data_IF_655591803727
#
_entry.id   IF_655591803727
#
_cell.length_a   1.000
_cell.length_b   1.000
_cell.length_c   1.000
_cell.angle_alpha   90.00
_cell.angle_beta   90.00
_cell.angle_gamma   90.00
#
_symmetry.space_group_name_H-M   'P 1'
#
loop_
_entity.id
_entity.type
_entity.pdbx_description
1 polymer ?
#
# COMPACT_ATOMS: atom_id res chain seq x y z
N UNK A 1 -9.19 21.93 -28.11
CA UNK A 1 -8.90 23.32 -28.77
C UNK A 1 -7.34 23.45 -28.23
N UNK A 2 -6.15 24.59 -29.16
CA UNK A 2 -5.41 24.92 -29.25
C UNK A 2 -5.39 25.56 -27.45
N UNK A 3 -6.29 26.26 -27.46
CA UNK A 3 -6.07 27.02 -26.00
C UNK A 3 -5.94 26.22 -24.73
N UNK A 4 -6.78 25.39 -24.65
CA UNK A 4 -6.59 24.57 -23.58
C UNK A 4 -5.24 23.25 -23.33
N UNK A 5 -4.80 22.82 -24.91
CA UNK A 5 -4.04 22.43 -24.45
C UNK A 5 -2.62 23.16 -24.32
N UNK A 6 -2.76 24.21 -24.61
CA UNK A 6 -1.85 25.65 -24.17
C UNK A 6 -2.02 25.80 -22.43
N UNK A 7 -2.78 25.86 -21.94
CA UNK A 7 -3.25 25.92 -20.91
C UNK A 7 -2.94 24.60 -19.54
N UNK A 8 -3.17 23.58 -20.50
CA UNK A 8 -2.81 22.01 -19.77
C UNK A 8 -1.33 21.83 -20.00
N UNK A 9 -0.68 22.18 -20.27
CA UNK A 9 0.83 22.07 -20.55
C UNK A 9 1.75 23.01 -19.28
N UNK A 10 0.90 24.67 -19.56
CA UNK A 10 1.63 25.40 -18.49
C UNK A 10 0.98 25.16 -17.17
N UNK A 11 0.31 24.62 -17.12
CA UNK A 11 -0.28 24.19 -15.49
C UNK A 11 0.85 22.94 -15.04
N UNK A 12 0.80 21.55 -15.99
CA UNK A 12 1.98 20.51 -16.27
C UNK A 12 3.45 20.89 -15.45
N UNK A 13 3.92 22.04 -16.58
CA UNK A 13 4.80 22.40 -16.44
C UNK A 13 5.40 23.24 -14.85
N UNK A 14 4.04 24.06 -14.53
CA UNK A 14 4.19 24.81 -13.53
C UNK A 14 4.39 23.68 -12.38
N UNK A 15 3.71 22.48 -11.88
CA UNK A 15 3.56 21.80 -11.06
C UNK A 15 4.91 20.99 -11.55
N UNK A 16 5.57 20.58 -12.18
CA UNK A 16 6.64 20.12 -12.15
C UNK A 16 7.93 20.81 -11.84
N UNK A 17 7.75 22.14 -12.17
CA UNK A 17 8.85 23.45 -11.58
C UNK A 17 8.73 23.46 -10.11
N UNK A 18 7.97 23.09 -9.16
CA UNK A 18 7.17 23.53 -7.93
C UNK A 18 7.73 22.18 -7.56
N UNK A 19 7.72 20.68 -7.93
CA UNK A 19 7.89 19.55 -7.39
C UNK A 19 9.59 19.14 -7.22
N UNK A 20 9.97 19.86 -7.94
CA UNK A 20 11.60 20.19 -8.24
C UNK A 20 12.16 21.69 -6.99
N UNK A 21 11.32 22.14 -6.87
CA UNK A 21 12.18 22.96 -5.72
C UNK A 21 11.84 22.28 -4.39
N UNK A 22 10.80 21.38 -4.35
CA UNK A 22 10.65 20.31 -3.30
C UNK A 22 11.06 19.36 -2.80
N UNK A 23 12.05 18.77 -4.05
CA UNK A 23 12.45 17.39 -3.98
C UNK A 23 13.10 17.56 -5.24
N UNK A 24 14.35 16.45 -4.40
CA UNK A 24 15.44 15.93 -5.95
C UNK A 24 14.92 15.17 -6.66
N UNK A 25 14.50 15.20 -7.48
CA UNK A 25 14.23 14.73 -8.92
C UNK A 25 15.32 13.75 -9.83
N UNK A 26 16.18 13.12 -9.61
CA UNK A 26 17.77 13.36 -10.16
C UNK A 26 17.32 11.62 -10.84
N UNK A 27 16.86 11.15 -9.56
CA UNK A 27 16.41 9.40 -9.44
C UNK A 27 15.44 9.18 -10.15
N UNK A 28 14.61 10.06 -11.28
CA UNK A 28 13.49 9.95 -11.42
C UNK A 28 13.35 10.42 -13.04
N UNK A 29 13.10 9.71 -14.19
CA UNK A 29 12.65 10.13 -15.55
C UNK A 29 11.54 11.10 -15.81
N UNK A 30 11.75 12.43 -15.64
CA UNK A 30 10.44 13.05 -16.35
C UNK A 30 10.08 13.07 -17.43
N UNK A 31 8.61 13.37 -17.17
CA UNK A 31 8.00 13.63 -18.64
C UNK A 31 6.93 14.23 -18.26
N UNK A 32 6.93 15.60 -19.17
CA UNK A 32 5.91 16.70 -18.85
C UNK A 32 5.01 16.72 -20.35
N UNK A 33 3.37 16.62 -19.89
CA UNK A 33 2.80 16.82 -21.23
C UNK A 33 1.55 16.98 -20.26
N UNK A 34 0.90 18.55 -21.63
CA UNK A 34 -0.48 18.93 -21.37
C UNK A 34 -1.94 17.54 -22.36
N UNK A 35 -2.97 17.52 -21.87
CA UNK A 35 -3.45 16.50 -22.88
C UNK A 35 -5.03 17.78 -23.03
N UNK A 36 -4.79 18.94 -23.11
CA UNK A 36 -5.92 19.75 -23.42
C UNK A 36 -7.70 19.01 -23.12
N UNK A 37 -8.34 18.69 -23.55
CA UNK A 37 -9.29 18.46 -23.43
C UNK A 37 -9.59 16.97 -23.98
N UNK A 38 -8.36 16.06 -24.09
CA UNK A 38 -8.59 15.03 -25.59
C UNK A 38 -8.38 13.97 -24.53
N UNK A 39 -8.21 13.39 -23.17
CA UNK A 39 -8.30 12.68 -22.32
C UNK A 39 -8.89 13.17 -20.76
N UNK A 40 -10.53 13.32 -21.12
CA UNK A 40 -11.22 12.99 -19.51
C UNK A 40 -10.91 12.24 -19.05
N UNK A 41 -11.43 12.31 -17.90
CA UNK A 41 -11.71 11.28 -16.90
C UNK A 41 -13.03 11.24 -16.57
N UNK A 42 -13.88 12.27 -16.76
CA UNK A 42 -15.37 12.11 -17.02
C UNK A 42 -16.15 12.21 -17.86
N UNK A 43 -17.12 12.32 -18.20
CA UNK A 43 -17.78 13.32 -19.27
C UNK A 43 -18.03 14.32 -18.85
N UNK A 44 -17.32 15.73 -19.91
CA UNK A 44 -17.20 16.81 -19.76
C UNK A 44 -18.21 17.65 -19.56
N UNK A 45 -19.40 17.39 -19.36
CA UNK A 45 -21.10 17.72 -19.67
C UNK A 45 -21.01 18.71 -17.95
N UNK A 46 -21.12 18.47 -17.14
CA UNK A 46 -21.36 19.31 -15.52
C UNK A 46 -20.02 20.17 -15.42
N UNK A 47 -20.47 21.50 -14.53
CA UNK A 47 -19.24 21.21 -13.70
C UNK A 47 -18.27 20.83 -13.00
N UNK A 48 -19.16 20.30 -11.96
CA UNK A 48 -18.66 19.29 -11.21
C UNK A 48 -17.51 17.99 -11.99
N UNK A 49 -18.22 17.68 -13.47
CA UNK A 49 -17.30 17.04 -14.15
C UNK A 49 -16.20 17.66 -14.86
N UNK A 50 -16.18 18.95 -15.19
CA UNK A 50 -14.86 19.78 -15.54
C UNK A 50 -14.36 20.08 -14.68
N UNK A 51 -14.60 20.08 -13.14
CA UNK A 51 -13.52 19.97 -12.02
C UNK A 51 -12.83 19.14 -11.72
N UNK A 52 -13.24 17.63 -11.95
CA UNK A 52 -12.58 16.72 -11.78
C UNK A 52 -11.11 16.65 -13.40
N UNK A 53 -11.64 16.88 -14.14
CA UNK A 53 -11.43 17.31 -15.38
C UNK A 53 -10.14 17.65 -15.05
N UNK A 54 -10.05 18.89 -14.86
CA UNK A 54 -9.10 20.07 -14.60
C UNK A 54 -8.05 19.58 -13.40
N UNK A 55 -7.23 18.32 -13.57
CA UNK A 55 -6.00 17.81 -12.75
C UNK A 55 -4.88 17.66 -13.01
N UNK A 56 -4.07 17.60 -12.79
CA UNK A 56 -2.80 17.30 -13.23
C UNK A 56 -2.22 15.68 -12.40
N UNK A 57 -1.79 15.26 -12.99
CA UNK A 57 -1.41 13.69 -13.25
C UNK A 57 0.03 13.34 -12.74
N UNK A 58 0.80 13.03 -11.96
CA UNK A 58 1.96 12.47 -11.58
C UNK A 58 2.30 11.40 -11.78
N UNK A 59 3.25 10.65 -12.75
CA UNK A 59 3.75 9.73 -12.81
C UNK A 59 5.45 9.80 -12.68
N UNK A 60 5.75 8.83 -11.73
CA UNK A 60 7.40 8.81 -11.51
C UNK A 60 7.74 7.53 -11.91
N UNK A 61 8.75 7.83 -12.54
CA UNK A 61 9.58 6.66 -13.39
C UNK A 61 10.83 6.69 -13.18
N UNK A 62 11.65 5.52 -12.42
CA UNK A 62 12.91 5.50 -11.67
C UNK A 62 13.62 5.55 -13.20
N UNK A 63 14.63 6.83 -13.26
CA UNK A 63 15.84 6.67 -14.38
C UNK A 63 16.57 5.41 -14.79
N UNK A 64 16.91 4.99 -13.61
CA UNK A 64 17.45 3.40 -13.62
C UNK A 64 16.72 2.13 -12.69
N UNK A 65 16.49 1.57 -13.29
CA UNK A 65 15.87 0.26 -12.44
C UNK A 65 16.45 0.69 -11.19
N UNK A 66 15.64 0.28 -10.55
CA UNK A 66 16.50 0.36 -8.52
C UNK A 66 17.22 -0.90 -8.71
N UNK A 67 18.82 -1.01 -8.52
CA UNK A 67 19.21 -2.25 -8.53
C UNK A 67 18.73 -2.37 -7.28
N UNK A 68 17.63 -3.69 -7.37
CA UNK A 68 17.69 -4.02 -6.20
C UNK A 68 18.37 -3.84 -4.94
N UNK A 69 18.07 -2.88 -4.25
CA UNK A 69 18.92 -2.76 -3.07
C UNK A 69 18.50 -4.30 -2.75
N UNK A 70 20.12 -5.03 -2.66
CA UNK A 70 19.69 -6.54 -2.55
C UNK A 70 19.21 -6.37 -1.13
N UNK A 71 18.16 -7.20 -0.92
CA UNK A 71 17.69 -7.06 0.14
C UNK A 71 18.86 -8.13 1.05
N UNK A 72 18.55 -7.26 1.96
CA UNK A 72 19.91 -7.44 3.21
C UNK A 72 20.46 -8.86 3.08
N UNK A 73 21.39 -9.35 2.65
CA UNK A 73 22.19 -10.20 2.48
C UNK A 73 22.00 -11.03 3.67
N UNK A 74 20.73 -11.71 3.81
CA UNK A 74 20.73 -12.68 5.06
C UNK A 74 21.99 -13.85 5.13
N UNK A 75 22.94 -12.98 6.01
CA UNK A 75 24.09 -13.95 6.15
C UNK A 75 23.33 -14.79 7.17
N UNK A 76 23.35 -15.96 6.94
CA UNK A 76 22.56 -17.29 7.67
C UNK A 76 21.30 -17.65 7.29
N UNK A 77 21.08 -18.40 6.24
CA UNK A 77 19.64 -19.26 5.55
C UNK A 77 19.25 -19.59 7.33
N UNK A 78 17.97 -18.76 7.76
CA UNK A 78 17.41 -19.58 9.25
C UNK A 78 16.72 -20.43 8.53
N UNK A 79 17.13 -21.93 9.21
CA UNK A 79 16.10 -23.31 9.25
C UNK A 79 15.40 -23.11 9.96
N UNK A 80 14.21 -21.79 9.60
CA UNK A 80 13.42 -22.37 10.77
C UNK A 80 11.51 -22.42 9.96
N UNK A 81 11.44 -23.22 10.31
CA UNK A 81 9.66 -23.36 10.01
C UNK A 81 9.10 -22.32 9.89
N UNK A 82 8.01 -21.81 9.68
CA UNK A 82 7.01 -20.97 9.26
C UNK A 82 6.70 -20.51 10.73
N UNK A 83 6.32 -18.96 11.35
CA UNK A 83 5.85 -19.28 12.62
C UNK A 83 4.45 -19.59 12.67
N UNK A 84 3.72 -20.24 13.71
CA UNK A 84 2.64 -20.72 14.13
C UNK A 84 1.81 -19.28 13.65
N UNK A 85 0.68 -19.63 13.02
CA UNK A 85 -0.15 -18.42 12.55
C UNK A 85 -0.71 -18.10 14.36
N UNK A 86 -1.29 -16.40 14.77
CA UNK A 86 -1.80 -16.20 15.56
C UNK A 86 -3.26 -15.91 15.45
N UNK A 87 -3.40 -15.94 14.00
CA UNK A 87 -5.12 -16.28 13.76
C UNK A 87 -5.95 -16.65 13.35
N UNK A 88 -6.80 -16.45 12.67
CA UNK A 88 -7.51 -17.46 11.43
C UNK A 88 -7.07 -17.20 9.82
N UNK A 89 -6.66 -18.81 9.48
CA UNK A 89 -5.69 -18.74 8.01
C UNK A 89 -6.83 -19.14 7.08
N UNK A 90 -6.55 -17.97 5.82
CA UNK A 90 -7.36 -18.41 4.83
C UNK A 90 -6.32 -18.17 3.25
N UNK A 91 -6.76 -18.70 2.16
CA UNK A 91 -5.99 -18.41 0.73
C UNK A 91 -6.16 -16.87 0.65
N UNK A 92 -5.21 -16.34 0.10
CA UNK A 92 -5.29 -14.76 -0.48
C UNK A 92 -6.22 -14.33 -1.60
N UNK A 93 -6.72 -14.87 -2.20
CA UNK A 93 -8.01 -14.91 -3.27
C UNK A 93 -8.84 -15.61 -2.87
N UNK A 94 -9.21 -16.23 -1.68
CA UNK A 94 -10.25 -16.94 -1.15
C UNK A 94 -10.38 -16.18 0.25
N UNK A 95 -9.73 -15.65 0.58
CA UNK A 95 -9.56 -14.53 1.69
C UNK A 95 -9.81 -15.48 2.61
N UNK A 96 -10.55 -14.68 4.24
CA UNK A 96 -10.07 -14.63 5.49
C UNK A 96 -10.86 -14.33 6.59
N UNK A 97 -12.02 -14.44 7.06
CA UNK A 97 -13.20 -13.97 7.67
C UNK A 97 -12.32 -13.80 9.35
N UNK A 98 -12.32 -12.54 9.67
CA UNK A 98 -12.15 -11.89 10.95
C UNK A 98 -13.10 -11.45 11.79
N UNK A 99 -12.79 -11.01 13.17
CA UNK A 99 -14.01 -10.43 13.73
C UNK A 99 -13.25 -9.39 14.26
N UNK A 100 -14.34 -8.44 14.05
CA UNK A 100 -14.28 -7.07 14.31
C UNK A 100 -15.57 -6.40 14.77
N UNK A 101 -15.63 -6.09 16.60
CA UNK A 101 -16.36 -5.20 17.25
C UNK A 101 -17.52 -6.76 17.09
N UNK A 102 -17.04 -8.24 17.28
CA UNK A 102 -18.14 -9.31 17.26
C UNK A 102 -19.03 -9.04 15.39
N UNK A 103 -18.50 -8.18 14.87
CA UNK A 103 -18.73 -8.63 13.53
C UNK A 103 -17.88 -9.22 12.65
N UNK A 104 -18.58 -10.30 11.57
CA UNK A 104 -17.50 -10.53 10.66
C UNK A 104 -17.27 -9.66 9.24
N UNK A 105 -15.88 -9.57 9.52
CA UNK A 105 -14.87 -8.77 8.57
C UNK A 105 -14.38 -9.60 7.19
N UNK A 106 -14.58 -9.73 5.93
CA UNK A 106 -13.81 -10.94 5.05
C UNK A 106 -12.50 -10.14 4.51
N UNK A 107 -11.29 -10.56 4.67
CA UNK A 107 -10.27 -9.44 4.16
C UNK A 107 -9.43 -10.49 3.31
N UNK A 108 -9.40 -9.96 1.99
CA UNK A 108 -8.95 -10.62 1.01
C UNK A 108 -7.49 -9.87 0.24
N UNK A 109 -6.65 -10.63 -0.39
CA UNK A 109 -5.32 -10.41 -1.02
C UNK A 109 -5.38 -10.94 -2.45
N UNK A 110 -6.34 -10.36 -3.05
CA UNK A 110 -6.53 -11.63 -4.64
C UNK A 110 -4.95 -12.23 -5.22
N UNK A 111 -4.10 -10.78 -5.41
CA UNK A 111 -3.07 -11.10 -6.49
C UNK A 111 -2.18 -9.63 -5.36
N UNK A 112 -1.09 -10.04 -5.71
CA UNK A 112 0.24 -8.90 -5.95
C UNK A 112 1.12 -8.60 -7.24
N UNK A 113 1.59 -7.47 -7.19
CA UNK A 113 1.83 -7.42 -8.71
C UNK A 113 3.43 -6.93 -8.64
N UNK A 114 4.58 -7.45 -9.08
CA UNK A 114 5.77 -7.10 -8.60
C UNK A 114 6.24 -6.01 -9.94
N UNK A 115 6.81 -5.09 -9.48
CA UNK A 115 6.96 -3.65 -10.26
C UNK A 115 8.59 -2.98 -9.48
N UNK A 116 9.62 -2.98 -9.89
CA UNK A 116 10.99 -2.75 -9.86
C UNK A 116 11.69 -2.86 -8.52
N UNK A 117 11.39 -4.00 -8.25
CA UNK A 117 12.18 -4.57 -6.70
C UNK A 117 10.71 -4.60 -5.47
N UNK A 118 9.92 -4.25 -5.89
CA UNK A 118 8.76 -4.37 -5.26
C UNK A 118 7.50 -5.18 -5.03
N UNK A 119 6.77 -5.70 -4.50
CA UNK A 119 5.56 -5.85 -4.82
C UNK A 119 4.32 -5.39 -3.96
N UNK A 120 3.24 -4.76 -5.14
CA UNK A 120 2.43 -3.85 -5.14
C UNK A 120 0.77 -4.31 -5.06
N UNK A 121 -0.05 -4.12 -4.17
CA UNK A 121 -1.13 -4.86 -3.98
C UNK A 121 -2.36 -4.19 -3.32
N UNK A 122 -3.59 -5.15 -2.84
CA UNK A 122 -4.69 -4.13 -2.26
C UNK A 122 -4.69 -5.48 -1.30
N UNK A 123 -5.51 -4.94 -0.12
CA UNK A 123 -6.20 -5.76 1.09
C UNK A 123 -7.56 -5.21 0.62
N UNK A 124 -8.27 -5.88 0.83
CA UNK A 124 -9.79 -5.50 0.36
C UNK A 124 -10.62 -6.21 1.69
N UNK A 125 -11.58 -5.12 2.12
CA UNK A 125 -12.47 -5.79 3.20
C UNK A 125 -14.07 -5.89 2.99
N UNK A 126 -14.51 -6.69 3.45
CA UNK A 126 -15.96 -6.33 3.20
C UNK A 126 -16.80 -6.72 4.41
N UNK A 127 -17.92 -6.49 4.68
CA UNK A 127 -18.84 -7.09 5.27
C UNK A 127 -20.26 -7.08 4.95
N UNK A 128 -21.19 -8.20 5.66
CA UNK A 128 -22.77 -8.17 5.14
C UNK A 128 -23.09 -7.09 6.16
N UNK A 129 -22.29 -6.63 7.19
CA UNK A 129 -23.05 -5.77 8.41
C UNK A 129 -22.39 -4.19 8.25
N UNK A 130 -22.94 -3.30 9.21
CA UNK A 130 -22.06 -1.44 9.09
C UNK A 130 -21.48 -2.13 10.41
N UNK A 131 -19.66 -1.92 9.84
CA UNK A 131 -18.71 -2.05 10.90
C UNK A 131 -17.84 -0.92 11.28
N UNK A 132 -18.07 -0.69 12.31
CA UNK A 132 -16.86 0.32 12.83
C UNK A 132 -15.69 0.01 12.86
N UNK A 133 -14.94 0.39 12.10
CA UNK A 133 -13.33 -0.03 12.37
C UNK A 133 -12.25 0.64 13.48
N UNK A 134 -11.59 0.03 14.32
CA UNK A 134 -10.74 0.18 15.05
C UNK A 134 -9.75 1.23 14.45
N UNK A 135 -9.06 2.53 15.32
CA UNK A 135 -8.52 3.68 14.91
C UNK A 135 -7.23 3.12 14.17
N UNK A 136 -6.86 1.45 14.82
CA UNK A 136 -5.46 0.90 13.99
C UNK A 136 -5.67 -0.45 14.17
N UNK A 137 -6.68 -0.73 13.12
CA UNK A 137 -7.03 -1.83 13.07
C UNK A 137 -5.71 -3.36 12.73
N UNK A 138 -4.69 -3.02 11.83
CA UNK A 138 -3.51 -3.27 11.93
C UNK A 138 -2.08 -2.95 12.68
N UNK A 139 -1.75 -3.78 14.04
CA UNK A 139 -1.03 -3.12 14.86
C UNK A 139 0.13 -4.09 14.73
N UNK A 140 1.49 -3.83 14.58
CA UNK A 140 2.52 -4.18 14.40
C UNK A 140 2.71 -4.71 15.50
N UNK A 141 3.71 -5.86 16.66
CA UNK A 141 4.40 -6.29 17.35
C UNK A 141 4.75 -5.41 18.00
N UNK A 142 5.00 -4.38 19.62
CA UNK A 142 5.88 -3.30 19.81
C UNK A 142 7.08 -3.03 19.49
N UNK A 143 7.78 -4.16 19.35
CA UNK A 143 9.25 -4.40 19.22
C UNK A 143 9.90 -4.09 17.97
N UNK A 144 8.20 -4.18 17.02
CA UNK A 144 8.55 -4.17 15.68
C UNK A 144 8.51 -2.76 15.36
N UNK A 145 7.17 -1.70 15.92
CA UNK A 145 6.96 -0.68 15.94
C UNK A 145 8.56 0.17 16.12
N UNK A 146 8.67 -0.16 17.49
CA UNK A 146 10.25 0.47 17.58
C UNK A 146 11.33 0.17 16.92
N UNK A 147 11.15 -0.77 16.45
CA UNK A 147 12.64 -1.11 15.22
C UNK A 147 12.09 -0.11 13.90
N UNK A 148 11.15 0.20 13.29
CA UNK A 148 10.57 0.93 12.26
C UNK A 148 10.47 2.78 12.59
N UNK A 149 10.65 2.88 14.08
CA UNK A 149 10.89 4.19 13.90
C UNK A 149 9.53 5.18 13.57
N UNK A 150 8.36 4.23 13.44
CA UNK A 150 7.27 4.99 13.04
C UNK A 150 6.74 5.35 14.07
N UNK A 151 6.13 7.13 13.98
CA UNK A 151 5.46 7.26 15.25
C UNK A 151 3.89 7.16 14.61
N UNK A 152 3.39 6.93 13.05
CA UNK A 152 2.03 6.65 13.35
C UNK A 152 1.47 5.46 12.88
N UNK A 153 0.24 4.89 13.79
CA UNK A 153 -0.55 3.50 13.85
C UNK A 153 -1.39 3.46 12.97
N UNK A 154 -2.05 4.65 11.92
CA UNK A 154 -3.00 4.35 11.03
C UNK A 154 -3.30 3.36 10.01
N UNK A 155 -1.83 2.97 9.67
CA UNK A 155 -1.62 2.60 8.17
C UNK A 155 -2.07 1.04 8.50
N UNK A 156 -2.27 0.93 7.18
CA UNK A 156 -1.95 -1.15 7.05
C UNK A 156 -0.66 -1.35 7.13
N UNK A 157 0.22 -1.06 7.97
CA UNK A 157 1.98 -1.25 8.12
C UNK A 157 1.78 -2.43 8.57
N UNK A 158 0.93 -2.78 9.13
CA UNK A 158 1.35 -4.73 10.27
C UNK A 158 0.81 -5.38 9.09
N UNK A 159 0.78 -5.37 7.87
CA UNK A 159 0.73 -6.36 6.94
C UNK A 159 2.37 -7.14 6.48
N UNK A 160 2.84 -7.84 6.93
CA UNK A 160 4.01 -8.80 6.86
C UNK A 160 4.08 -9.71 6.04
N UNK A 161 5.07 -9.93 5.29
CA UNK A 161 5.04 -10.99 4.52
C UNK A 161 6.21 -12.05 5.09
N UNK A 162 5.76 -13.29 4.86
CA UNK A 162 6.45 -14.16 5.77
C UNK A 162 7.14 -14.99 4.69
N UNK A 163 8.52 -14.94 4.68
CA UNK A 163 9.34 -15.60 3.05
C UNK A 163 10.64 -16.05 3.70
N UNK A 164 11.66 -17.23 3.92
CA UNK A 164 12.47 -17.61 4.16
C UNK A 164 12.71 -17.99 5.57
N UNK A 165 11.77 -17.70 6.66
CA UNK A 165 11.81 -17.99 8.10
C UNK A 165 12.14 -16.53 8.32
N UNK A 166 12.22 -15.25 7.23
CA UNK A 166 11.81 -13.90 7.89
C UNK A 166 10.48 -12.82 7.77
N UNK A 167 10.74 -12.39 8.62
CA UNK A 167 9.34 -11.37 8.35
C UNK A 167 9.93 -10.00 7.35
N UNK A 168 9.38 -9.64 6.57
CA UNK A 168 9.14 -8.73 5.69
C UNK A 168 8.52 -7.59 6.39
N UNK A 169 8.64 -6.39 6.53
CA UNK A 169 7.77 -5.32 6.72
C UNK A 169 7.52 -4.78 5.27
N UNK A 170 6.39 -3.65 5.57
CA UNK A 170 6.13 -2.78 4.16
C UNK A 170 7.16 -1.43 4.17
N UNK A 171 7.02 -1.17 2.74
CA UNK A 171 7.88 -0.43 2.55
C UNK A 171 7.49 1.04 3.19
N UNK A 172 8.94 1.77 3.40
CA UNK A 172 8.82 2.82 3.96
C UNK A 172 9.60 4.19 3.21
N UNK A 173 8.86 4.95 3.17
CA UNK A 173 9.70 6.66 2.90
C UNK A 173 10.38 6.96 4.10
N UNK A 174 11.45 7.31 3.64
CA UNK A 174 12.63 8.04 4.91
C UNK A 174 12.53 9.20 4.53
N UNK A 175 12.49 10.46 5.59
CA UNK A 175 12.69 11.61 5.52
C UNK A 175 13.85 11.87 5.83
N UNK A 176 14.42 13.20 5.64
CA UNK A 176 15.55 13.50 5.96
C UNK A 176 16.28 13.50 7.39
N UNK A 177 15.12 14.24 8.08
CA UNK A 177 15.31 13.69 9.87
C UNK A 177 15.06 12.68 10.46
N UNK A 178 15.19 11.84 9.72
CA UNK A 178 15.04 9.88 10.22
C UNK A 178 13.83 9.64 9.97
N UNK A 179 12.49 10.82 10.12
CA UNK A 179 11.30 10.15 10.61
C UNK A 179 11.04 8.79 9.27
N UNK A 180 10.16 7.86 9.30
CA UNK A 180 9.59 7.01 8.44
C UNK A 180 7.99 7.23 8.73
N UNK A 181 7.48 6.45 7.02
CA UNK A 181 5.95 6.39 6.78
C UNK A 181 6.06 5.94 6.13
N UNK A 182 5.03 4.58 6.08
CA UNK A 182 4.36 3.82 4.95
C UNK A 182 4.40 4.15 3.48
N UNK A 183 4.93 3.32 2.55
CA UNK A 183 4.72 4.17 1.03
C UNK A 183 2.94 3.77 0.57
N UNK A 184 2.77 2.83 1.43
CA UNK A 184 1.26 2.51 1.17
C UNK A 184 0.52 3.49 2.50
N UNK A 185 -0.41 3.97 2.39
CA UNK A 185 -1.17 4.86 3.19
C UNK A 185 -2.73 4.74 2.95
N UNK A 186 -3.61 4.38 3.72
CA UNK A 186 -4.74 3.93 3.43
C UNK A 186 -5.33 3.71 5.03
N UNK A 187 -6.56 4.27 5.46
CA UNK A 187 -7.64 3.35 6.55
C UNK A 187 -9.01 3.92 6.50
N UNK A 188 -9.41 3.23 7.28
CA UNK A 188 -11.05 2.86 6.81
C UNK A 188 -11.31 2.69 7.84
N UNK A 189 -12.29 3.76 8.60
CA UNK A 189 -13.35 4.18 9.63
C UNK A 189 -14.81 3.14 9.79
N UNK A 190 -15.33 3.26 8.77
CA UNK A 190 -16.49 2.15 8.36
C UNK A 190 -16.70 1.05 7.57
N UNK A 191 -17.33 -0.04 7.80
CA UNK A 191 -17.31 -0.69 6.72
C UNK A 191 -18.54 -0.35 6.45
N UNK A 192 -19.25 0.31 5.30
CA UNK A 192 -20.78 -0.10 4.89
C UNK A 192 -21.35 -1.98 4.87
N UNK A 193 -22.97 -2.09 4.91
CA UNK A 193 -23.02 -3.53 4.31
C UNK A 193 -22.90 -3.62 2.83
N UNK A 194 -21.98 -4.82 2.36
CA UNK A 194 -21.55 -5.17 1.01
C UNK A 194 -20.81 -4.52 0.32
N UNK A 195 -20.49 -2.92 0.86
CA UNK A 195 -19.56 -2.20 0.36
C UNK A 195 -18.06 -2.67 0.47
N UNK A 196 -17.11 -2.94 -0.49
CA UNK A 196 -15.57 -3.23 -0.19
C UNK A 196 -14.67 -2.04 -0.23
N UNK A 197 -13.77 -2.01 0.82
CA UNK A 197 -13.11 -1.22 0.97
C UNK A 197 -11.38 -1.73 0.52
N UNK A 198 -10.55 -1.06 -0.30
CA UNK A 198 -9.41 -1.43 -0.44
C UNK A 198 -8.57 -0.91 -0.16
N UNK A 199 -7.40 -1.00 0.93
CA UNK A 199 -6.42 -0.79 1.45
C UNK A 199 -4.69 -1.20 0.47
N UNK A 200 -4.21 0.09 0.38
CA UNK A 200 -3.20 -0.41 -0.63
C UNK A 200 -2.26 -0.94 -0.13
N UNK A 201 -0.77 -1.33 -0.18
CA UNK A 201 0.29 -2.51 0.25
C UNK A 201 1.53 -2.60 -0.20
N UNK A 202 2.61 -2.21 -0.18
CA UNK A 202 3.84 -2.32 -0.66
C UNK A 202 4.84 -3.01 -0.01
N UNK A 203 4.99 -4.36 -0.25
CA UNK A 203 6.51 -4.76 0.04
C UNK A 203 7.65 -4.72 -0.56
N UNK A 204 9.07 -5.26 -0.14
CA UNK A 204 9.81 -5.39 -1.08
C UNK A 204 9.61 -6.99 -1.43
N UNK A 205 10.38 -6.68 -3.13
CA UNK A 205 9.82 -8.20 -3.39
C UNK A 205 10.82 -9.20 -2.82
N UNK A 206 10.45 -10.43 -2.48
CA UNK A 206 11.21 -11.34 -1.35
C UNK A 206 11.26 -12.56 -3.00
N UNK A 207 11.20 -12.42 -4.24
CA UNK A 207 11.06 -13.26 -5.28
C UNK A 207 10.69 -14.60 -5.81
N UNK A 208 9.34 -14.85 -4.50
CA UNK A 208 8.91 -16.33 -4.70
C UNK A 208 7.40 -15.42 -6.04
N UNK A 209 6.92 -16.56 -6.05
CA UNK A 209 5.79 -16.46 -7.35
C UNK A 209 4.63 -16.72 -6.37
N UNK A 210 4.50 -16.98 -5.16
CA UNK A 210 2.96 -16.80 -4.13
C UNK A 210 3.61 -16.31 -2.53
N UNK A 211 3.33 -15.75 -2.38
CA UNK A 211 3.67 -15.06 -1.20
C UNK A 211 2.61 -15.34 -0.29
N UNK A 212 3.31 -15.57 1.41
CA UNK A 212 2.05 -15.96 2.49
C UNK A 212 2.12 -13.93 3.62
N UNK A 213 1.27 -13.45 3.91
CA UNK A 213 0.75 -12.39 4.28
C UNK A 213 0.28 -12.87 5.92
N UNK A 214 0.73 -12.60 6.50
CA UNK A 214 0.56 -12.17 8.03
C UNK A 214 0.34 -11.26 8.55
N UNK A 215 -0.59 -11.39 9.30
CA UNK A 215 -1.08 -10.03 10.44
C UNK A 215 -0.54 -10.56 11.79
N UNK A 216 0.38 -10.25 12.97
CA UNK A 216 0.88 -10.92 13.47
C UNK A 216 0.00 -10.43 14.91
N UNK A 217 -0.63 -10.93 16.08
CA UNK A 217 -1.08 -10.50 16.83
C UNK A 217 0.11 -9.10 17.70
N UNK A 218 -0.50 -8.10 17.83
CA UNK A 218 0.22 -6.52 18.19
C UNK A 218 -0.36 -6.71 19.57
N UNK A 219 0.03 -5.81 20.76
CA UNK A 219 0.49 -5.39 21.56
C UNK A 219 0.71 -4.03 22.03
N UNK A 220 -0.81 -3.27 21.77
CA UNK A 220 -0.67 -1.96 21.80
C UNK A 220 -2.02 -1.44 22.48
N UNK A 221 -1.87 -0.70 23.49
CA UNK A 221 -2.59 0.13 24.34
C UNK A 221 -3.98 1.22 23.73
N UNK A 222 -3.77 1.35 22.50
CA UNK A 222 -4.18 2.22 21.46
C UNK A 222 -5.63 1.95 20.85
N UNK A 223 -5.09 0.46 20.34
CA UNK A 223 -5.91 -0.26 19.60
C UNK A 223 -6.61 -1.85 20.54
N UNK A 224 -7.24 -2.08 21.24
CA UNK A 224 -7.24 -3.25 22.15
C UNK A 224 -8.26 -4.37 20.57
N UNK A 225 -9.15 -3.64 20.02
CA UNK A 225 -9.20 -4.36 18.99
C UNK A 225 -8.25 -4.36 17.66
N UNK A 226 -7.85 -5.76 17.66
CA UNK A 226 -6.78 -5.96 16.29
C UNK A 226 -7.18 -6.88 15.65
N UNK A 227 -7.14 -6.85 14.26
CA UNK A 227 -7.20 -7.91 13.28
C UNK A 227 -5.66 -8.94 13.44
N UNK A 228 -6.16 -9.91 13.53
CA UNK A 228 -4.83 -10.95 13.28
C UNK A 228 -5.44 -12.19 12.45
N UNK A 229 -4.82 -12.48 11.73
CA UNK A 229 -5.03 -13.38 10.44
C UNK A 229 -3.77 -13.59 9.48
N UNK A 230 -3.96 -15.03 8.83
CA UNK A 230 -2.69 -15.20 7.54
C UNK A 230 -3.58 -15.08 6.24
N UNK A 231 -3.01 -14.83 5.02
CA UNK A 231 -3.71 -15.38 4.37
C UNK A 231 -1.99 -15.84 3.47
N UNK A 232 -2.48 -17.00 2.64
CA UNK A 232 -1.43 -18.26 2.02
C UNK A 232 -1.37 -17.90 1.02
N UNK A 233 -0.69 -18.82 -0.41
CA UNK A 233 -1.25 -18.95 -1.67
C UNK A 233 -1.18 -17.39 -2.25
N UNK A 234 -0.76 -16.20 -2.08
CA UNK A 234 -1.40 -14.82 -2.57
C UNK A 234 -0.14 -14.65 -3.80
N UNK A 235 -0.61 -15.41 -5.02
CA UNK A 235 -0.01 -15.14 -6.52
C UNK A 235 0.61 -13.46 -6.55
N UNK A 236 1.89 -13.89 -7.07
CA UNK A 236 2.58 -13.04 -7.43
C UNK A 236 2.61 -12.77 -9.08
N UNK A 237 2.04 -12.23 -9.34
CA UNK A 237 2.05 -11.54 -11.47
C UNK A 237 3.73 -10.65 -11.21
N UNK A 238 3.53 -10.54 -12.72
CA UNK A 238 4.82 -9.63 -13.24
C UNK A 238 3.65 -8.49 -13.96
N UNK A 239 4.05 -7.13 -13.70
CA UNK A 239 3.33 -5.92 -14.59
C UNK A 239 3.52 -5.85 -16.43
#
# INVERSE_FOLDING_TARGET
>A
DAHNQDLSERRAKAVSERLKKLTDLSAWKESVSGKGESSPRVANDTDEHRQVNRRVEITLTPSKPAEASAAPSASAAPSSAMPKATGPVGKGPEGVDVKIDGKTVRMVIDHVVRVGGYLTGKVVLTSSEAVSMPVAPFVLPGKMMDMRGLSEVFYVSSLTILSGGLRYLEADYAYSDGSRIPLANGFVYSLEPGVSQALPVVWPDVGEDRIVVDLPAGNNSIAPERIVARLTDIPVVSA
#
